data_IF_207781918500
#
_entry.id   IF_207781918500
#
_cell.length_a   1.000
_cell.length_b   1.000
_cell.length_c   1.000
_cell.angle_alpha   90.00
_cell.angle_beta   90.00
_cell.angle_gamma   90.00
#
_symmetry.space_group_name_H-M   'P 1'
#
loop_
_entity.id
_entity.type
_entity.pdbx_description
1 polymer ?
#
# COMPACT_ATOMS: atom_id res chain seq x y z
N UNK A 1 -0.77 -2.13 -6.61
CA UNK A 1 -1.76 -1.27 -5.99
C UNK A 1 -2.48 -0.41 -6.51
N UNK A 2 -2.47 0.47 -6.40
CA UNK A 2 -3.37 1.92 -7.26
C UNK A 2 -4.16 1.81 -7.91
N UNK A 3 -4.10 1.06 -9.41
CA UNK A 3 -5.08 0.64 -9.90
C UNK A 3 -6.00 -0.47 -9.36
N UNK A 4 -5.73 -1.28 -8.62
CA UNK A 4 -6.86 -1.92 -7.81
C UNK A 4 -7.66 -1.54 -6.72
N UNK A 5 -7.18 -0.04 -5.75
CA UNK A 5 -7.79 0.90 -5.32
C UNK A 5 -8.73 2.38 -6.16
N UNK A 6 -8.93 1.81 -6.98
CA UNK A 6 -9.05 2.88 -8.14
C UNK A 6 -8.28 4.55 -7.99
N UNK A 7 -6.98 4.12 -7.65
CA UNK A 7 -5.78 5.36 -7.78
C UNK A 7 -5.38 5.77 -8.79
N UNK A 8 -4.79 7.06 -9.17
CA UNK A 8 -3.88 7.64 -9.78
C UNK A 8 -2.47 6.40 -9.73
N UNK A 9 -1.90 6.16 -11.12
CA UNK A 9 -0.63 5.12 -10.72
C UNK A 9 0.65 5.70 -10.33
N UNK A 10 0.59 7.11 -9.70
CA UNK A 10 1.40 7.90 -8.94
C UNK A 10 1.00 7.89 -7.71
N UNK A 11 -0.40 7.43 -7.23
CA UNK A 11 -0.58 8.10 -5.91
C UNK A 11 0.20 7.12 -4.63
N UNK A 12 0.68 6.21 -5.13
CA UNK A 12 1.43 5.19 -4.27
C UNK A 12 2.91 5.80 -3.77
N UNK A 13 3.64 6.34 -5.08
CA UNK A 13 4.63 6.93 -4.84
C UNK A 13 5.16 8.28 -3.99
N UNK A 14 3.78 9.03 -4.54
CA UNK A 14 3.36 10.23 -3.95
C UNK A 14 3.20 10.05 -2.15
N UNK A 15 2.42 8.99 -1.84
CA UNK A 15 1.90 8.69 -0.19
C UNK A 15 3.46 8.44 0.05
N UNK A 16 4.08 7.51 -0.21
CA UNK A 16 5.47 6.81 -0.27
C UNK A 16 6.74 8.26 0.46
N UNK A 17 6.52 9.22 -0.91
CA UNK A 17 7.43 10.68 -0.02
C UNK A 17 6.63 11.28 1.00
N UNK A 18 5.17 11.20 0.98
CA UNK A 18 5.15 12.07 2.12
C UNK A 18 4.99 11.33 3.28
N UNK A 19 5.23 9.98 3.58
CA UNK A 19 5.61 9.19 4.46
C UNK A 19 7.56 9.41 4.93
N UNK A 20 8.02 9.54 4.10
CA UNK A 20 9.18 9.39 4.51
C UNK A 20 9.86 11.01 4.90
N UNK A 21 8.92 11.96 4.52
CA UNK A 21 9.31 13.23 5.09
C UNK A 21 8.40 13.68 6.43
N UNK A 22 6.99 13.09 6.60
CA UNK A 22 6.56 12.84 7.69
C UNK A 22 7.41 12.05 8.60
N UNK A 23 8.08 11.02 8.09
CA UNK A 23 8.62 10.30 9.54
C UNK A 23 10.01 10.91 9.74
N UNK A 24 10.81 11.98 8.41
CA UNK A 24 11.55 12.70 8.97
C UNK A 24 11.39 14.09 9.85
N UNK A 25 10.18 14.40 9.95
CA UNK A 25 9.86 15.67 10.98
C UNK A 25 9.40 14.93 12.11
N UNK A 26 8.90 13.60 12.29
CA UNK A 26 8.78 13.03 13.51
C UNK A 26 10.13 12.67 14.17
N UNK A 27 11.03 12.39 13.50
CA UNK A 27 12.33 12.48 14.06
C UNK A 27 12.98 10.98 13.98
N UNK A 28 12.27 10.69 13.20
CA UNK A 28 12.71 9.01 12.21
C UNK A 28 13.95 9.21 11.63
N UNK A 29 15.37 8.45 11.63
CA UNK A 29 16.55 8.54 11.23
C UNK A 29 16.34 8.00 9.64
N UNK A 30 17.17 7.84 8.36
CA UNK A 30 16.98 7.26 7.25
C UNK A 30 16.73 5.95 7.10
N UNK A 31 16.45 5.47 7.82
CA UNK A 31 16.13 3.92 7.60
C UNK A 31 14.72 4.05 8.23
N UNK A 32 14.14 4.27 9.69
CA UNK A 32 12.65 4.74 9.53
C UNK A 32 12.38 5.69 8.65
N UNK A 33 13.02 6.27 7.91
CA UNK A 33 11.61 6.77 6.67
C UNK A 33 11.57 6.24 5.82
N UNK A 34 13.43 5.57 5.00
CA UNK A 34 12.51 4.23 4.09
C UNK A 34 11.84 2.92 4.32
N UNK A 35 11.76 2.74 5.69
CA UNK A 35 10.37 2.08 6.21
C UNK A 35 9.15 2.60 5.76
N UNK A 36 9.00 3.67 6.42
CA UNK A 36 7.35 4.15 6.24
C UNK A 36 7.67 4.52 4.80
N UNK A 37 8.60 4.46 3.77
CA UNK A 37 8.37 4.56 1.98
C UNK A 37 7.82 3.27 1.65
N UNK A 38 8.67 2.23 2.38
CA UNK A 38 8.14 0.61 1.95
C UNK A 38 6.64 0.33 2.32
N UNK A 39 6.19 0.84 3.86
CA UNK A 39 5.21 0.73 4.17
C UNK A 39 3.64 1.56 3.31
N UNK A 40 3.77 2.41 2.80
CA UNK A 40 3.09 3.02 1.94
C UNK A 40 3.20 2.56 1.00
N UNK A 41 4.01 2.05 0.31
CA UNK A 41 4.12 1.47 -1.17
C UNK A 41 3.57 0.09 -1.37
N UNK A 42 3.84 -0.36 -0.18
CA UNK A 42 3.35 -2.02 -0.55
C UNK A 42 1.72 -2.15 0.55
N UNK A 43 1.44 -0.87 1.26
CA UNK A 43 0.36 -1.25 1.88
C UNK A 43 -0.97 -1.68 1.11
N UNK A 44 -1.38 -1.14 -0.27
CA UNK A 44 -1.78 -2.26 -1.31
C UNK A 44 -2.14 -3.07 -1.46
N UNK A 45 -1.28 -3.91 -1.51
CA UNK A 45 -1.38 -5.37 -1.97
C UNK A 45 -1.85 -6.69 -1.45
N UNK A 46 -2.09 -6.33 -0.09
CA UNK A 46 -3.28 -7.27 0.30
C UNK A 46 -4.67 -6.88 -0.13
N UNK A 47 -5.01 -6.00 -1.19
CA UNK A 47 -6.19 -5.07 -1.46
C UNK A 47 -6.59 -6.60 -3.06
N UNK A 48 -6.01 -6.98 -3.18
CA UNK A 48 -6.14 -8.32 -4.39
C UNK A 48 -6.97 -9.25 -3.77
N UNK A 49 -6.14 -9.82 -2.86
CA UNK A 49 -6.96 -10.65 -1.85
C UNK A 49 -7.84 -11.09 -1.25
N UNK A 50 -8.78 -9.56 -1.02
CA UNK A 50 -9.86 -9.11 -0.96
C UNK A 50 -11.13 -8.65 -1.59
N UNK A 51 -10.60 -8.63 -2.64
CA UNK A 51 -11.03 -7.83 -3.89
C UNK A 51 -12.66 -8.75 -4.35
N UNK A 52 -12.29 -9.96 -4.36
CA UNK A 52 -14.01 -10.62 -4.54
C UNK A 52 -14.82 -10.41 -3.33
N UNK A 53 -14.35 -10.30 -1.69
CA UNK A 53 -15.05 -9.65 -0.69
C UNK A 53 -15.62 -8.70 -1.04
N UNK A 54 -14.83 -7.70 -1.45
CA UNK A 54 -15.20 -6.64 -1.99
C UNK A 54 -16.81 -6.05 -2.84
N UNK A 55 -16.47 -7.01 -4.11
CA UNK A 55 -17.12 -7.25 -4.72
C UNK A 55 -18.38 -8.04 -4.43
N UNK A 56 -18.09 -8.82 -3.83
CA UNK A 56 -19.75 -9.66 -3.16
C UNK A 56 -20.17 -8.47 -2.41
N UNK A 57 -19.84 -8.09 -1.53
CA UNK A 57 -20.13 -6.81 -0.27
C UNK A 57 -20.68 -5.34 -1.21
N UNK A 58 -20.03 -5.03 -1.92
CA UNK A 58 -20.51 -3.68 -2.64
C UNK A 58 -20.47 -3.28 -4.57
N UNK A 59 -20.65 -4.95 -4.40
CA UNK A 59 -20.63 -4.81 -6.05
C UNK A 59 -19.39 -4.61 -7.19
N UNK A 60 -18.79 -3.53 -6.95
CA UNK A 60 -17.46 -3.02 -7.52
C UNK A 60 -16.15 -2.75 -6.91
N UNK A 61 -15.28 -3.52 -6.71
CA UNK A 61 -14.49 -3.74 -5.88
C UNK A 61 -13.63 -2.22 -5.74
N UNK A 62 -12.95 -1.97 -7.18
CA UNK A 62 -12.55 -0.80 -7.37
C UNK A 62 -13.42 0.46 -6.82
N UNK A 63 -14.46 0.76 -7.60
CA UNK A 63 -15.46 1.99 -7.66
C UNK A 63 -15.55 2.10 -5.72
N UNK A 64 -15.79 1.44 -5.13
CA UNK A 64 -16.24 0.91 -4.11
C UNK A 64 -15.08 1.58 -2.60
N UNK A 65 -13.42 0.96 -3.67
CA UNK A 65 -12.63 1.46 -2.48
C UNK A 65 -11.76 2.92 -2.67
N UNK A 66 -11.71 3.39 -3.75
CA UNK A 66 -12.39 4.58 -4.49
C UNK A 66 -12.75 5.71 -3.51
N UNK A 67 -14.31 5.43 -3.46
CA UNK A 67 -14.91 6.17 -2.74
C UNK A 67 -14.90 5.68 -1.48
N UNK A 68 -14.72 4.75 -1.23
CA UNK A 68 -14.01 4.76 1.09
C UNK A 68 -12.98 5.48 0.92
N UNK A 69 -12.21 5.06 0.48
CA UNK A 69 -10.66 5.68 0.91
C UNK A 69 -10.86 7.48 0.63
N UNK A 70 -11.66 7.70 -0.71
CA UNK A 70 -12.01 9.08 -0.93
C UNK A 70 -13.33 9.86 -0.26
N UNK A 71 -13.48 9.30 1.26
CA UNK A 71 -14.79 9.40 1.58
C UNK A 71 -15.79 10.04 1.02
N UNK A 72 -16.38 9.45 -0.28
CA UNK A 72 -17.70 9.45 -0.78
C UNK A 72 -18.22 8.46 -0.81
N UNK A 73 -18.31 7.36 -0.22
CA UNK A 73 -19.44 5.81 -0.33
C UNK A 73 -20.25 6.08 0.94
N UNK A 74 -21.34 5.85 0.04
CA UNK A 74 -22.57 6.22 1.14
C UNK A 74 -22.80 5.42 2.34
N UNK A 75 -23.09 5.96 3.12
CA UNK A 75 -23.57 5.30 4.62
C UNK A 75 -24.05 4.15 4.35
N UNK A 76 -23.29 3.24 5.07
CA UNK A 76 -23.37 1.24 5.13
C UNK A 76 -24.49 1.82 6.52
N UNK A 77 -25.24 0.15 6.34
CA UNK A 77 -25.87 -0.18 7.44
C UNK A 77 -24.73 -0.90 8.27
N UNK A 78 -25.00 -1.20 9.54
CA UNK A 78 -24.33 -1.51 10.61
C UNK A 78 -23.65 -3.36 10.29
N UNK A 79 -24.59 -3.88 9.50
CA UNK A 79 -24.49 -5.86 8.68
C UNK A 79 -23.53 -5.23 8.28
N UNK A 80 -23.38 -4.41 6.89
CA UNK A 80 -22.52 -4.47 5.90
C UNK A 80 -21.23 -3.86 6.26
N UNK A 81 -21.21 -2.83 7.52
CA UNK A 81 -20.12 -2.64 8.21
C UNK A 81 -18.99 -3.45 8.94
N UNK A 82 -19.94 -4.21 9.41
CA UNK A 82 -19.48 -5.48 10.48
C UNK A 82 -18.81 -6.25 9.31
N UNK A 83 -19.40 -7.02 8.15
CA UNK A 83 -18.91 -7.64 7.22
C UNK A 83 -16.91 -6.95 6.64
N UNK A 84 -16.89 -5.60 6.87
CA UNK A 84 -15.88 -4.87 6.45
C UNK A 84 -14.70 -5.41 7.21
N UNK A 85 -14.82 -6.12 8.38
CA UNK A 85 -14.25 -6.17 9.61
C UNK A 85 -12.88 -7.59 9.02
N UNK A 86 -13.50 -8.62 8.48
CA UNK A 86 -12.75 -10.23 7.63
C UNK A 86 -11.82 -9.31 6.55
N UNK A 87 -12.40 -8.48 5.67
CA UNK A 87 -12.08 -7.99 4.78
C UNK A 87 -10.93 -7.46 5.32
N UNK A 88 -10.62 -6.32 5.91
CA UNK A 88 -9.29 -5.51 6.51
C UNK A 88 -8.83 -6.56 6.89
N UNK A 89 -8.83 -7.45 7.38
CA UNK A 89 -8.11 -8.47 8.24
C UNK A 89 -6.98 -9.29 6.91
N UNK A 90 -7.81 -10.22 5.97
CA UNK A 90 -7.21 -10.12 5.02
C UNK A 90 -6.50 -9.16 4.81
N UNK A 91 -6.38 -7.90 4.21
CA UNK A 91 -5.70 -6.74 3.78
C UNK A 91 -4.47 -6.58 4.50
N UNK A 92 -4.51 -6.88 5.57
CA UNK A 92 -3.39 -6.63 6.93
C UNK A 92 -2.39 -7.58 6.48
N UNK A 93 -3.08 -9.09 6.62
CA UNK A 93 -1.60 -10.25 6.52
C UNK A 93 -1.28 -9.88 5.34
N UNK A 94 -2.00 -10.20 4.30
CA UNK A 94 -1.41 -10.58 2.81
C UNK A 94 -0.46 -9.26 2.85
N UNK A 95 -0.99 -8.51 3.00
CA UNK A 95 0.21 -7.01 2.60
C UNK A 95 1.63 -7.35 3.28
N UNK A 96 1.13 -8.21 4.75
CA UNK A 96 2.55 -8.46 5.41
C UNK A 96 3.02 -9.52 5.34
N UNK A 97 2.41 -10.59 4.55
CA UNK A 97 2.85 -11.49 4.08
C UNK A 97 3.96 -11.11 2.69
N UNK A 98 3.53 -10.39 2.03
CA UNK A 98 4.20 -9.81 0.44
C UNK A 98 5.38 -9.05 1.83
N UNK A 99 5.33 -8.40 2.59
CA UNK A 99 6.46 -7.72 2.88
C UNK A 99 8.04 -9.07 3.61
N UNK A 100 7.02 -10.12 4.60
CA UNK A 100 7.83 -11.09 4.67
C UNK A 100 8.45 -11.89 3.40
N UNK A 101 7.83 -11.52 2.56
CA UNK A 101 8.22 -11.93 0.99
C UNK A 101 9.44 -11.64 0.62
N UNK A 102 9.06 -10.21 0.52
CA UNK A 102 10.57 -9.31 -0.36
C UNK A 102 11.31 -9.19 0.86
N UNK A 103 11.62 -9.94 1.89
CA UNK A 103 12.57 -9.84 3.50
C UNK A 103 13.17 -8.90 3.84
N UNK A 104 11.62 -8.15 3.80
CA UNK A 104 11.15 -6.75 4.49
C UNK A 104 11.83 -6.15 6.16
N UNK A 105 12.37 -5.28 6.56
CA UNK A 105 12.58 -5.33 7.84
C UNK A 105 11.08 -5.55 8.89
N UNK A 106 11.20 -5.97 9.75
CA UNK A 106 9.67 -6.36 10.57
C UNK A 106 9.29 -5.27 11.03
N UNK A 107 9.90 -4.10 11.26
CA UNK A 107 8.95 -2.73 11.48
C UNK A 107 7.64 -2.43 10.14
N UNK A 108 8.44 -2.91 8.97
CA UNK A 108 7.79 -3.05 7.46
C UNK A 108 6.70 -3.55 7.62
N UNK A 109 6.71 -4.73 8.47
CA UNK A 109 5.65 -6.34 8.49
C UNK A 109 4.90 -5.29 9.12
N UNK A 110 5.24 -4.86 10.85
CA UNK A 110 4.58 -4.58 11.85
C UNK A 110 3.32 -3.32 11.29
N UNK A 111 4.04 -2.62 10.30
CA UNK A 111 3.63 -1.13 10.07
C UNK A 111 2.14 -1.35 8.79
N UNK A 112 2.32 -2.41 7.93
CA UNK A 112 1.87 -2.94 7.35
C UNK A 112 0.32 -4.21 8.14
N UNK A 113 0.66 -5.00 8.76
CA UNK A 113 -0.67 -5.73 9.68
C UNK A 113 -0.92 -4.73 10.93
N UNK A 114 -0.55 -3.76 11.10
CA UNK A 114 -0.95 -2.28 11.50
C UNK A 114 -2.28 -0.93 10.64
N UNK A 115 -2.65 -1.57 9.27
CA UNK A 115 -2.77 -0.26 8.64
C UNK A 115 -4.00 0.59 8.67
N UNK A 116 -4.83 -0.61 9.48
CA UNK A 116 -6.05 0.01 9.80
C UNK A 116 -6.48 0.05 11.45
N UNK A 117 -5.14 0.47 12.31
CA UNK A 117 -5.26 0.19 13.46
C UNK A 117 -5.45 1.45 14.05
N UNK A 118 -5.92 2.10 14.89
CA UNK A 118 -6.14 3.76 15.33
C UNK A 118 -5.81 4.15 17.09
N UNK A 119 -5.31 5.01 17.23
CA UNK A 119 -4.79 6.06 18.52
C UNK A 119 -5.84 5.41 19.49
N UNK A 120 -6.95 5.60 19.21
CA UNK A 120 -8.18 5.50 20.12
C UNK A 120 -8.41 4.12 20.41
N UNK A 121 -7.78 3.41 19.74
CA UNK A 121 -8.45 1.52 19.96
C UNK A 121 -9.60 1.35 19.48
N UNK A 122 -10.17 2.00 18.43
CA UNK A 122 -11.32 1.85 17.17
C UNK A 122 -10.93 1.45 16.37
N UNK A 123 -9.65 1.07 16.20
CA UNK A 123 -8.64 0.43 15.05
C UNK A 123 -9.28 -1.14 14.94
N UNK A 124 -8.93 -1.48 14.04
CA UNK A 124 -8.97 -3.01 13.40
C UNK A 124 -7.76 -3.41 12.74
N UNK A 125 -7.21 -4.75 12.80
CA UNK A 125 -8.58 -6.26 12.99
C UNK A 125 -8.25 -6.49 14.58
N UNK A 126 -6.98 -6.01 15.11
CA UNK A 126 -6.99 -6.32 16.51
C UNK A 126 -7.20 -5.40 17.51
N UNK A 127 -7.54 -4.41 17.34
CA UNK A 127 -7.89 -2.93 18.21
C UNK A 127 -7.38 -3.04 18.97
N UNK A 128 -5.92 -2.15 19.09
CA UNK A 128 -4.63 -2.15 19.51
C UNK A 128 -4.96 -1.06 20.13
N UNK A 129 -4.46 -0.43 21.35
CA UNK A 129 -4.06 0.49 22.43
C UNK A 129 -3.50 1.28 21.52
N UNK A 130 -3.77 2.71 21.28
CA UNK A 130 -2.64 3.33 20.73
C UNK A 130 -1.53 2.93 20.64
N UNK A 131 -0.65 3.07 22.42
CA UNK A 131 0.78 2.95 21.98
C UNK A 131 1.40 1.91 21.93
N UNK A 132 0.33 0.58 21.49
CA UNK A 132 1.15 -1.06 20.98
C UNK A 132 0.90 -0.70 19.55
N UNK A 133 0.20 0.04 18.63
CA UNK A 133 0.32 0.43 17.34
C UNK A 133 1.76 0.80 16.85
N UNK A 134 2.26 0.17 15.38
CA UNK A 134 3.05 0.95 14.97
C UNK A 134 3.15 2.33 14.50
N UNK A 135 4.30 3.24 15.03
CA UNK A 135 4.57 4.55 14.25
C UNK A 135 4.44 4.46 12.82
N UNK A 136 4.86 3.92 11.98
CA UNK A 136 4.45 4.03 10.61
C UNK A 136 3.36 3.89 10.51
N UNK A 137 2.33 2.96 10.93
CA UNK A 137 1.14 3.07 10.33
C UNK A 137 0.52 4.23 10.28
N UNK A 138 0.64 5.04 11.85
CA UNK A 138 0.11 6.92 12.01
C UNK A 138 0.59 7.25 10.68
N UNK A 139 1.94 7.39 11.08
CA UNK A 139 2.91 8.29 9.86
C UNK A 139 2.11 8.16 8.23
N UNK A 140 2.17 7.12 7.92
CA UNK A 140 1.11 6.22 6.33
C UNK A 140 0.08 6.31 6.21
N UNK A 141 -0.95 6.35 7.24
CA UNK A 141 -2.24 7.05 7.35
C UNK A 141 -2.54 8.38 7.31
N UNK A 142 -1.37 8.92 7.96
CA UNK A 142 -1.57 10.84 7.78
C UNK A 142 -1.13 11.54 6.52
N UNK A 143 -0.31 10.44 5.67
CA UNK A 143 0.52 10.76 4.68
C UNK A 143 -0.62 10.24 3.62
N UNK A 144 -1.45 9.14 3.93
CA UNK A 144 -2.32 8.82 2.91
C UNK A 144 -3.31 9.49 2.45
N UNK A 145 -3.84 9.98 3.86
CA UNK A 145 -5.39 10.93 4.26
C UNK A 145 -4.86 12.21 3.86
N UNK A 146 -3.96 13.00 3.37
CA UNK A 146 -3.59 14.09 2.98
C UNK A 146 -3.21 14.14 1.43
N UNK A 147 -2.90 12.76 1.03
CA UNK A 147 -2.89 12.71 -0.47
C UNK A 147 -3.77 12.43 -1.35
N UNK A 148 -5.23 11.40 -0.41
CA UNK A 148 -5.99 11.09 -1.23
C UNK A 148 -7.42 12.22 -0.74
N UNK A 149 -7.19 13.09 0.19
CA UNK A 149 -8.20 14.18 0.54
C UNK A 149 -7.94 15.38 -0.72
N UNK A 150 -6.72 15.61 -0.61
CA UNK A 150 -6.30 16.60 -1.18
C UNK A 150 -7.21 16.59 -2.92
N UNK A 151 -6.35 15.48 -3.06
CA UNK A 151 -7.33 14.78 -4.24
C UNK A 151 -8.53 15.26 -4.77
N UNK A 152 -9.60 14.54 -3.70
CA UNK A 152 -10.68 14.51 -4.10
C UNK A 152 -11.32 16.34 -3.23
N UNK A 153 -10.90 16.26 -2.45
CA UNK A 153 -11.73 17.11 -1.45
C UNK A 153 -11.32 18.92 -1.69
N UNK A 154 -9.58 18.58 -1.99
CA UNK A 154 -9.18 19.99 -1.90
C UNK A 154 -8.24 19.94 -0.59
N UNK A 155 -7.69 20.77 -0.92
CA UNK A 155 -6.36 20.77 0.68
C UNK A 155 -6.57 21.36 1.71
N UNK A 156 -7.22 22.19 1.97
CA UNK A 156 -7.90 22.74 3.35
C UNK A 156 -8.75 21.91 3.97
N UNK A 157 -9.62 20.86 2.93
CA UNK A 157 -10.80 19.90 3.58
C UNK A 157 -9.92 18.54 4.40
N UNK A 158 -8.73 18.36 3.58
CA UNK A 158 -7.92 17.45 3.99
C UNK A 158 -7.04 17.86 5.50
N UNK A 159 -6.56 19.29 5.61
CA UNK A 159 -6.09 19.50 6.29
C UNK A 159 -7.19 19.21 7.71
N UNK A 160 -8.09 19.93 7.19
CA UNK A 160 -9.12 19.89 8.15
C UNK A 160 -9.75 18.71 8.79
N UNK A 161 -10.16 17.78 8.16
CA UNK A 161 -9.97 16.70 8.50
C UNK A 161 -8.77 15.90 9.25
N UNK A 162 -7.91 15.82 8.65
CA UNK A 162 -6.59 15.83 10.01
C UNK A 162 -6.44 16.31 11.45
N UNK A 163 -6.98 17.22 11.10
CA UNK A 163 -7.23 18.07 12.51
C UNK A 163 -8.45 17.66 13.23
N UNK A 164 -9.30 17.69 12.95
CA UNK A 164 -10.21 16.54 13.56
C UNK A 164 -10.06 14.76 14.20
N UNK A 165 -9.65 14.38 13.34
CA UNK A 165 -9.32 12.77 13.62
C UNK A 165 -7.89 13.06 14.69
N UNK A 166 -6.88 14.35 14.96
CA UNK A 166 -6.06 14.35 16.24
C UNK A 166 -6.29 13.73 16.99
N UNK A 167 -5.13 12.68 17.54
CA UNK A 167 -6.01 12.12 18.73
C UNK A 167 -6.84 10.77 18.69
N UNK A 168 -7.21 10.72 17.45
CA UNK A 168 -8.77 9.72 17.27
C UNK A 168 -8.16 8.40 16.35
N UNK A 169 -7.82 9.19 14.95
CA UNK A 169 -7.19 8.25 13.92
C UNK A 169 -5.73 7.95 13.73
N UNK A 170 -4.94 9.13 14.49
CA UNK A 170 -3.89 8.90 14.78
C UNK A 170 -3.46 9.81 15.73
N UNK A 171 -1.75 10.13 16.58
CA UNK A 171 -1.14 10.71 17.63
C UNK A 171 -1.48 11.93 16.93
N UNK A 172 -1.58 13.06 17.95
CA UNK A 172 -2.21 14.41 17.77
C UNK A 172 -0.75 15.11 17.29
N UNK A 173 -0.03 15.04 17.55
CA UNK A 173 1.59 15.43 17.05
C UNK A 173 1.74 15.01 15.62
N UNK A 174 1.35 13.97 15.38
CA UNK A 174 1.34 13.44 13.96
C UNK A 174 0.61 14.07 12.92
N UNK A 175 -0.61 14.63 13.29
CA UNK A 175 -1.43 15.03 12.58
C UNK A 175 -1.44 16.84 12.86
N UNK A 176 -0.43 17.40 13.62
CA UNK A 176 0.13 18.31 13.59
C UNK A 176 1.04 19.00 13.01
N UNK A 177 1.89 17.77 12.86
CA UNK A 177 2.89 18.31 11.56
C UNK A 177 2.34 17.40 10.47
N UNK A 178 2.12 16.77 10.09
CA UNK A 178 1.19 16.41 8.69
C UNK A 178 0.63 18.04 8.09
N UNK A 179 -0.22 18.84 9.12
CA UNK A 179 -1.05 19.87 8.89
C UNK A 179 0.14 21.44 8.80
N UNK A 180 1.18 20.96 9.47
CA UNK A 180 1.88 22.14 9.32
C UNK A 180 2.91 22.31 8.33
N UNK A 181 3.42 21.21 7.53
CA UNK A 181 4.25 20.91 6.34
C UNK A 181 3.35 20.54 5.19
N UNK A 182 2.68 19.34 5.39
CA UNK A 182 1.56 18.75 4.11
C UNK A 182 1.31 19.61 3.00
N UNK A 183 0.61 21.09 2.71
CA UNK A 183 1.16 22.34 1.69
C UNK A 183 2.38 21.79 1.03
N UNK A 184 3.63 22.51 1.93
CA UNK A 184 4.62 22.73 1.09
C UNK A 184 5.14 21.28 0.41
N UNK A 185 5.13 20.08 1.06
CA UNK A 185 5.39 18.95 0.57
C UNK A 185 4.67 18.80 -1.13
N UNK A 186 2.96 18.62 -0.38
CA UNK A 186 2.42 18.41 -2.00
C UNK A 186 2.43 19.48 -3.17
N UNK A 187 3.19 20.83 -2.74
CA UNK A 187 3.60 22.12 -3.86
C UNK A 187 4.65 21.10 -4.62
N UNK A 188 5.85 20.71 -3.53
CA UNK A 188 6.99 19.89 -4.21
C UNK A 188 6.75 18.58 -4.69
N UNK A 189 5.77 18.01 -4.41
CA UNK A 189 5.38 16.63 -4.95
C UNK A 189 4.94 17.10 -6.58
N UNK A 190 4.12 18.15 -6.75
CA UNK A 190 3.23 18.79 -7.99
C UNK A 190 4.51 18.91 -8.86
N UNK A 191 5.35 20.13 -8.61
CA UNK A 191 6.36 20.54 -9.12
C UNK A 191 7.29 19.35 -9.65
N UNK A 192 8.05 18.38 -8.68
CA UNK A 192 8.71 17.74 -8.82
C UNK A 192 8.08 15.85 -8.58
N UNK A 193 7.37 15.13 -9.25
CA UNK A 193 6.91 14.04 -9.26
C UNK A 193 8.34 13.28 -8.46
N UNK A 194 7.90 12.39 -7.19
CA UNK A 194 8.95 11.07 -6.55
C UNK A 194 8.85 9.66 -7.98
N UNK A 195 10.22 9.43 -8.16
CA UNK A 195 10.51 8.43 -9.23
C UNK A 195 11.07 7.12 -7.89
N UNK A 196 11.49 7.76 -6.69
CA UNK A 196 11.99 6.60 -5.93
C UNK A 196 13.09 5.89 -5.91
N UNK A 197 13.72 6.74 -6.78
CA UNK A 197 15.12 6.10 -7.35
C UNK A 197 16.13 5.85 -6.27
N UNK A 198 16.22 7.06 -5.25
CA UNK A 198 17.28 7.22 -3.88
C UNK A 198 16.48 6.32 -2.99
N UNK A 199 15.58 5.23 -3.03
CA UNK A 199 15.38 4.51 -1.44
C UNK A 199 15.42 3.92 -1.07
N UNK A 200 16.42 3.65 -0.31
CA UNK A 200 16.49 2.46 0.97
C UNK A 200 15.65 1.38 1.28
N UNK A 201 14.72 0.60 0.34
CA UNK A 201 13.20 0.44 1.05
C UNK A 201 13.56 -0.84 1.57
N UNK A 202 14.77 -1.95 1.05
CA UNK A 202 15.31 -3.53 2.24
C UNK A 202 16.61 -3.51 2.91
N UNK A 203 16.86 -2.24 2.99
CA UNK A 203 18.53 -1.74 3.61
C UNK A 203 19.59 -2.55 3.12
N UNK A 204 20.51 -2.38 3.26
CA UNK A 204 21.83 -3.36 3.15
C UNK A 204 21.13 -5.20 2.62
N UNK A 205 20.16 -5.72 2.59
CA UNK A 205 19.66 -6.73 2.34
C UNK A 205 20.26 -6.84 0.74
N UNK A 206 20.38 -7.93 0.54
CA UNK A 206 20.68 -8.43 -1.51
C UNK A 206 19.18 -8.42 -2.08
N UNK A 207 18.88 -7.55 -2.52
CA UNK A 207 17.41 -7.83 -3.72
C UNK A 207 17.43 -9.32 -3.88
N UNK A 208 16.37 -9.63 -3.87
CA UNK A 208 16.19 -11.04 -4.12
C UNK A 208 15.42 -11.09 -5.79
N UNK A 209 15.69 -12.21 -6.76
CA UNK A 209 15.29 -12.54 -7.77
C UNK A 209 13.60 -12.96 -7.50
N UNK A 210 13.59 -13.51 -6.56
CA UNK A 210 11.81 -13.84 -6.60
C UNK A 210 10.80 -12.90 -6.74
N UNK A 211 11.03 -11.35 -7.12
CA UNK A 211 10.46 -10.28 -6.44
C UNK A 211 9.09 -10.46 -7.94
N UNK A 212 9.67 -10.98 -9.19
CA UNK A 212 8.57 -11.26 -9.71
C UNK A 212 7.26 -12.09 -9.93
N UNK A 213 8.01 -13.71 -9.37
CA UNK A 213 7.41 -14.74 -9.15
C UNK A 213 6.23 -14.01 -8.23
N UNK A 214 6.84 -13.11 -7.27
CA UNK A 214 5.67 -12.39 -6.13
C UNK A 214 5.02 -11.85 -6.25
N UNK A 215 5.00 -11.13 -7.43
CA UNK A 215 4.41 -10.36 -7.92
C UNK A 215 3.33 -10.32 -8.84
N UNK A 216 3.82 -11.18 -9.66
CA UNK A 216 2.90 -12.56 -10.25
C UNK A 216 1.51 -13.32 -9.56
N UNK A 217 1.50 -13.79 -8.12
CA UNK A 217 0.98 -13.94 -7.67
C UNK A 217 0.30 -13.58 -6.15
N UNK A 218 0.72 -12.40 -6.52
CA UNK A 218 -0.43 -11.44 -5.73
C UNK A 218 -1.15 -10.26 -6.75
N UNK A 219 -0.87 -10.75 -8.10
CA UNK A 219 -1.58 -9.88 -8.92
C UNK A 219 -2.88 -11.45 -9.41
N UNK A 220 -2.59 -12.28 -8.87
CA UNK A 220 -3.02 -13.82 -9.18
C UNK A 220 -4.36 -13.74 -7.88
N UNK A 221 -4.09 -13.34 -7.28
CA UNK A 221 -4.77 -12.89 -5.52
C UNK A 221 -6.22 -12.57 -6.07
N UNK A 222 -6.05 -11.74 -6.94
CA UNK A 222 -7.39 -10.82 -7.38
C UNK A 222 -8.51 -11.78 -8.05
N UNK A 223 -7.75 -12.92 -8.84
CA UNK A 223 -9.03 -13.85 -9.56
C UNK A 223 -8.47 -15.43 -9.16
N UNK A 224 -8.76 -15.73 -7.92
CA UNK A 224 -8.11 -17.18 -7.50
C UNK A 224 -7.84 -18.09 -8.61
N UNK A 225 -9.00 -18.42 -9.42
CA UNK A 225 -8.70 -19.37 -10.23
C UNK A 225 -7.51 -19.23 -11.31
N UNK A 226 -6.68 -18.30 -11.38
CA UNK A 226 -5.55 -18.21 -12.28
C UNK A 226 -4.47 -18.50 -11.31
N UNK A 227 -4.76 -18.80 -10.22
CA UNK A 227 -3.34 -19.45 -9.79
C UNK A 227 -2.29 -20.45 -10.42
N UNK A 228 -1.09 -19.40 -10.37
CA UNK A 228 0.31 -20.37 -11.09
C UNK A 228 -0.18 -20.17 -12.71
N UNK A 229 -0.89 -19.05 -13.05
CA UNK A 229 -0.94 -19.26 -14.49
C UNK A 229 -0.14 -18.02 -14.96
N UNK A 230 0.61 -16.93 -14.63
CA UNK A 230 1.54 -16.47 -15.26
C UNK A 230 3.32 -17.19 -15.05
N UNK A 231 3.02 -18.17 -14.20
CA UNK A 231 4.34 -19.04 -13.90
C UNK A 231 4.60 -20.43 -15.03
N UNK A 232 3.48 -20.65 -15.43
CA UNK A 232 2.80 -21.82 -16.43
C UNK A 232 3.04 -20.84 -17.45
N UNK A 233 2.84 -19.65 -17.79
CA UNK A 233 3.02 -18.96 -19.19
C UNK A 233 4.42 -18.85 -19.42
N UNK A 234 5.36 -18.12 -18.17
CA UNK A 234 6.78 -17.94 -18.19
C UNK A 234 7.56 -19.18 -18.36
N UNK A 235 6.92 -20.33 -18.34
CA UNK A 235 7.76 -21.89 -17.94
C UNK A 235 7.44 -22.23 -19.52
N UNK A 236 6.34 -22.01 -20.38
CA UNK A 236 6.46 -22.22 -21.59
C UNK A 236 6.90 -21.12 -22.70
N UNK A 237 6.89 -19.79 -22.45
CA UNK A 237 7.87 -18.70 -23.04
C UNK A 237 9.51 -19.45 -23.18
N UNK A 238 10.05 -19.96 -21.97
CA UNK A 238 11.29 -19.95 -21.59
C UNK A 238 11.69 -21.04 -22.26
N UNK A 239 10.66 -22.30 -22.07
CA UNK A 239 11.14 -23.73 -23.37
C UNK A 239 10.46 -23.29 -24.54
N UNK A 240 9.77 -22.36 -25.14
CA UNK A 240 9.84 -22.06 -26.83
C UNK A 240 11.00 -21.57 -27.17
N UNK A 241 11.46 -20.47 -26.10
CA UNK A 241 12.91 -19.48 -26.29
C UNK A 241 14.25 -20.83 -26.68
N UNK A 242 14.23 -21.38 -25.62
CA UNK A 242 15.18 -22.74 -25.53
C UNK A 242 14.72 -23.34 -26.55
N UNK A 243 14.01 -23.68 -27.41
CA UNK A 243 13.55 -24.62 -28.73
C UNK A 243 14.22 -23.59 -30.12
N UNK A 244 14.15 -22.45 -29.90
CA UNK A 244 14.59 -21.56 -30.86
C UNK A 244 15.67 -20.72 -30.76
N UNK A 245 16.47 -21.71 -30.08
CA UNK A 245 17.55 -21.24 -29.58
C UNK A 245 18.29 -19.68 -29.11
N UNK A 246 17.41 -19.01 -28.69
CA UNK A 246 17.58 -17.90 -28.04
C UNK A 246 18.57 -17.86 -27.13
N UNK A 247 19.30 -16.70 -26.68
CA UNK A 247 20.53 -16.75 -25.61
C UNK A 247 19.50 -16.38 -24.09
N UNK A 248 20.42 -16.87 -23.26
CA UNK A 248 20.12 -17.01 -21.64
C UNK A 248 19.67 -15.47 -21.34
N UNK A 249 20.18 -14.32 -21.70
CA UNK A 249 19.29 -12.91 -21.82
C UNK A 249 18.21 -12.98 -21.75
N UNK A 250 17.90 -13.35 -23.25
CA UNK A 250 16.56 -12.99 -23.92
C UNK A 250 15.29 -14.50 -23.20
N UNK A 251 15.74 -15.35 -22.75
CA UNK A 251 15.13 -16.74 -22.60
C UNK A 251 14.82 -15.79 -20.80
N UNK A 252 15.68 -15.23 -20.14
CA UNK A 252 15.32 -14.02 -18.63
C UNK A 252 14.42 -13.25 -19.56
N UNK A 253 14.50 -12.61 -19.97
CA UNK A 253 13.46 -11.37 -20.41
C UNK A 253 11.94 -11.26 -20.75
N UNK A 254 12.22 -12.74 -21.56
CA UNK A 254 10.46 -13.79 -21.55
C UNK A 254 10.33 -13.98 -20.65
N UNK A 255 10.66 -14.80 -19.29
CA UNK A 255 10.32 -15.32 -18.39
C UNK A 255 9.65 -13.69 -17.67
N UNK A 256 10.58 -13.04 -17.72
CA UNK A 256 10.35 -11.72 -16.60
C UNK A 256 8.92 -10.92 -17.00
N UNK A 257 9.06 -10.97 -18.63
CA UNK A 257 7.81 -10.54 -19.42
C UNK A 257 6.28 -10.90 -19.27
N UNK A 258 6.76 -12.70 -19.10
CA UNK A 258 5.38 -13.69 -19.08
C UNK A 258 5.24 -13.07 -17.59
N UNK A 259 5.84 -13.10 -16.97
CA UNK A 259 5.30 -13.09 -15.27
C UNK A 259 4.54 -12.02 -14.75
N UNK A 260 4.65 -10.97 -15.73
CA UNK A 260 4.38 -9.72 -15.36
C UNK A 260 2.98 -9.40 -16.30
N UNK A 261 3.03 -10.17 -17.67
CA UNK A 261 1.65 -9.82 -18.15
C UNK A 261 0.55 -10.99 -18.17
N UNK A 262 0.98 -12.04 -17.51
CA UNK A 262 -0.08 -13.22 -17.60
C UNK A 262 0.01 -14.05 -18.57
#
# INVERSE_FOLDING_TARGET
GDLSMGRATDHSRRTACLAGLLAAAHGLDAAGQDHARAVALLRWSGCTANAGGFAELLGDDIASREAMMAQTLPPLDARTQSLIVPLALIHCEISGDVAVSLGMPDAVVTGLRHAFERHDGKGMPQALDGGAVSPLAFIVNAASDLEILSRAHGRDSALDFLRQQAGAKYPADIAALTARHGPAWLDRIDADPPDGADWNLAGDRPGAPAALTLLADVAELKLPWLAGYSRRVAALAVATAARLDLDAATQAQLQAAALVHG
#
